data_IF_481237663325
#
_entry.id   IF_481237663325
#
_cell.length_a   1.000
_cell.length_b   1.000
_cell.length_c   1.000
_cell.angle_alpha   90.00
_cell.angle_beta   90.00
_cell.angle_gamma   90.00
#
_symmetry.space_group_name_H-M   'P 1'
#
loop_
_entity.id
_entity.type
_entity.pdbx_description
1 polymer ?
#
# COMPACT_ATOMS: atom_id res chain seq x y z
N UNK A 1 -34.17 -4.40 5.53
CA UNK A 1 -33.83 -5.98 5.13
C UNK A 1 -32.66 -6.41 4.26
N UNK A 2 -32.55 -5.86 2.96
CA UNK A 2 -31.47 -5.95 2.34
C UNK A 2 -30.21 -5.49 2.84
N UNK A 3 -29.70 -4.22 3.29
CA UNK A 3 -28.35 -3.89 4.20
C UNK A 3 -28.02 -4.86 5.00
N UNK A 4 -28.67 -5.71 6.04
CA UNK A 4 -28.20 -6.21 6.92
C UNK A 4 -27.92 -7.64 6.34
N UNK A 5 -28.48 -8.16 5.42
CA UNK A 5 -28.25 -9.28 4.65
C UNK A 5 -26.99 -9.14 4.24
N UNK A 6 -26.42 -8.38 3.58
CA UNK A 6 -25.11 -7.87 2.55
C UNK A 6 -24.67 -7.84 3.30
N UNK A 7 -24.34 -7.21 4.71
CA UNK A 7 -23.29 -6.75 5.71
C UNK A 7 -22.87 -8.10 5.97
N UNK A 8 -23.35 -9.48 5.91
CA UNK A 8 -23.12 -10.74 6.54
C UNK A 8 -22.54 -11.15 5.47
N UNK A 9 -22.95 -10.89 4.48
CA UNK A 9 -22.23 -11.70 2.99
C UNK A 9 -21.14 -10.97 2.88
N UNK A 10 -20.81 -10.39 3.06
CA UNK A 10 -19.71 -9.19 2.41
C UNK A 10 -18.72 -9.11 3.65
N UNK A 11 -19.05 -9.66 4.95
CA UNK A 11 -18.27 -10.27 6.41
C UNK A 11 -17.57 -11.66 5.84
N UNK A 12 -18.68 -12.77 5.64
CA UNK A 12 -18.66 -14.22 5.06
C UNK A 12 -17.35 -13.66 4.01
N UNK A 13 -17.48 -13.39 2.55
CA UNK A 13 -16.37 -12.98 1.80
C UNK A 13 -15.35 -12.23 2.25
N UNK A 14 -15.12 -11.05 3.27
CA UNK A 14 -13.80 -10.77 3.35
C UNK A 14 -12.86 -11.97 4.38
N UNK A 15 -13.66 -12.93 5.19
CA UNK A 15 -13.50 -13.56 5.98
C UNK A 15 -13.15 -15.13 5.25
N UNK A 16 -13.43 -15.11 4.27
CA UNK A 16 -13.16 -16.61 3.01
C UNK A 16 -11.63 -15.74 2.54
N UNK A 17 -11.73 -14.59 2.01
CA UNK A 17 -10.25 -14.23 1.58
C UNK A 17 -9.25 -13.96 2.41
N UNK A 18 -9.56 -13.45 3.64
CA UNK A 18 -8.24 -13.74 4.91
C UNK A 18 -7.77 -15.63 5.38
N UNK A 19 -9.12 -16.28 5.33
CA UNK A 19 -8.28 -17.56 5.33
C UNK A 19 -8.09 -18.04 3.88
N UNK A 20 -8.09 -17.74 3.06
CA UNK A 20 -6.94 -18.07 1.47
C UNK A 20 -6.01 -17.36 1.62
N UNK A 21 -5.80 -16.14 2.03
CA UNK A 21 -4.65 -15.02 1.67
C UNK A 21 -3.71 -15.68 2.82
N UNK A 22 -3.75 -15.83 3.95
CA UNK A 22 -2.99 -16.97 5.47
C UNK A 22 -2.44 -18.27 4.59
N UNK A 23 -3.19 -18.70 4.03
CA UNK A 23 -2.90 -20.30 3.68
C UNK A 23 -2.25 -20.26 2.72
N UNK A 24 -2.18 -19.29 1.63
CA UNK A 24 -0.95 -19.07 0.27
C UNK A 24 0.23 -18.09 0.75
N UNK A 25 0.25 -17.38 2.01
CA UNK A 25 1.00 -16.92 2.53
C UNK A 25 1.89 -18.23 3.53
N UNK A 26 1.31 -18.89 4.02
CA UNK A 26 1.95 -20.06 4.42
C UNK A 26 2.58 -20.85 3.32
N UNK A 27 2.22 -21.77 2.15
CA UNK A 27 2.61 -21.78 1.00
C UNK A 27 3.77 -21.33 0.45
N UNK A 28 3.82 -20.00 0.50
CA UNK A 28 4.53 -18.88 0.19
C UNK A 28 6.28 -19.16 0.85
N UNK A 29 6.04 -19.04 2.22
CA UNK A 29 7.09 -19.29 3.35
C UNK A 29 8.02 -20.28 3.11
N UNK A 30 6.77 -21.70 2.86
CA UNK A 30 7.66 -23.15 3.16
C UNK A 30 8.43 -23.25 1.36
N UNK A 31 8.10 -22.70 0.44
CA UNK A 31 8.16 -22.90 -1.05
C UNK A 31 9.46 -21.83 -1.18
N UNK A 32 9.04 -20.38 -0.72
CA UNK A 32 10.49 -19.80 -0.54
C UNK A 32 10.86 -18.90 -2.21
N UNK A 33 11.63 -18.31 -1.88
CA UNK A 33 12.44 -17.45 -3.15
C UNK A 33 11.58 -16.60 -4.42
N UNK A 34 10.36 -16.08 -3.51
CA UNK A 34 9.64 -14.86 -4.42
C UNK A 34 9.90 -13.09 -4.35
N UNK A 35 9.56 -12.49 -5.54
CA UNK A 35 9.93 -11.55 -5.14
C UNK A 35 9.12 -10.80 -4.08
N UNK A 36 7.95 -11.52 -3.15
CA UNK A 36 7.14 -10.84 -2.14
C UNK A 36 8.21 -10.89 -0.97
N UNK A 37 8.71 -12.19 -0.50
CA UNK A 37 9.37 -12.76 0.19
C UNK A 37 11.07 -11.75 0.44
N UNK A 38 11.76 -11.89 -0.68
CA UNK A 38 13.07 -11.23 -0.52
C UNK A 38 12.78 -9.45 -0.07
N UNK A 39 11.68 -9.13 -0.79
CA UNK A 39 11.54 -7.47 -0.38
C UNK A 39 11.01 -7.38 0.99
N UNK A 40 10.97 -8.42 1.66
CA UNK A 40 10.88 -8.10 3.01
C UNK A 40 11.76 -8.89 4.24
N UNK A 41 12.84 -9.41 3.40
CA UNK A 41 14.31 -9.50 3.80
C UNK A 41 15.55 -8.80 3.68
N UNK A 42 15.12 -7.00 3.22
CA UNK A 42 15.29 -6.05 3.04
C UNK A 42 15.87 -5.45 4.29
N UNK A 43 17.01 -5.63 4.98
CA UNK A 43 17.43 -5.10 6.47
C UNK A 43 18.32 -4.35 6.60
N UNK A 44 18.76 -3.75 7.67
CA UNK A 44 19.89 -2.90 8.04
C UNK A 44 21.02 -3.21 8.48
N UNK A 45 21.01 -4.41 8.62
CA UNK A 45 23.05 -5.12 9.28
C UNK A 45 23.65 -4.65 8.27
N UNK A 46 23.35 -4.03 6.64
CA UNK A 46 24.65 -3.61 6.18
C UNK A 46 24.55 -1.91 5.59
N UNK A 47 23.68 -1.11 6.93
CA UNK A 47 23.48 -0.24 7.05
C UNK A 47 22.13 0.42 6.56
N UNK A 48 22.13 1.64 6.84
CA UNK A 48 20.98 2.14 6.57
C UNK A 48 20.31 2.33 4.82
N UNK A 49 18.82 1.52 4.70
CA UNK A 49 18.83 1.77 3.18
C UNK A 49 17.64 1.47 2.74
N UNK A 50 16.75 2.14 1.95
CA UNK A 50 15.35 2.15 1.55
C UNK A 50 14.86 0.56 1.89
N UNK A 51 13.39 0.69 2.19
CA UNK A 51 12.46 -0.41 2.10
C UNK A 51 13.00 -1.38 3.30
N UNK A 52 13.97 -0.84 4.13
CA UNK A 52 14.85 -1.64 5.04
C UNK A 52 13.82 -1.72 7.02
N UNK A 53 13.01 -1.28 7.13
CA UNK A 53 12.47 -0.92 9.19
C UNK A 53 11.84 -2.76 9.06
N UNK A 54 11.07 -2.80 8.18
CA UNK A 54 10.32 -3.70 8.39
C UNK A 54 11.26 -5.50 7.98
N UNK A 55 11.72 -5.25 7.35
CA UNK A 55 12.85 -6.37 7.03
C UNK A 55 14.06 -6.71 8.65
N UNK A 56 13.93 -5.45 8.98
CA UNK A 56 15.18 -5.25 10.26
C UNK A 56 13.92 -5.80 11.33
N UNK A 57 13.31 -5.42 11.74
CA UNK A 57 12.15 -5.86 12.48
C UNK A 57 12.02 -7.06 12.28
N UNK A 58 11.97 -7.72 11.22
CA UNK A 58 11.47 -9.14 11.03
C UNK A 58 12.91 -9.97 11.25
N UNK A 59 14.16 -9.39 11.41
CA UNK A 59 15.68 -10.21 11.41
C UNK A 59 15.53 -10.21 12.79
N UNK A 60 15.41 -8.96 13.39
CA UNK A 60 15.80 -8.88 15.23
C UNK A 60 14.36 -9.92 16.00
N UNK A 61 13.51 -9.83 15.22
CA UNK A 61 12.35 -10.65 15.87
C UNK A 61 13.09 -12.72 15.90
N UNK A 62 13.30 -12.93 14.92
CA UNK A 62 13.73 -14.27 14.50
C UNK A 62 14.95 -14.35 15.21
N UNK A 63 15.97 -13.43 15.62
CA UNK A 63 17.20 -13.76 16.01
C UNK A 63 16.77 -13.71 17.33
N UNK A 64 15.77 -12.90 18.21
CA UNK A 64 15.49 -13.19 19.15
C UNK A 64 14.66 -14.24 19.94
N UNK A 65 13.69 -14.92 19.35
CA UNK A 65 13.03 -16.14 19.60
C UNK A 65 13.76 -17.47 18.97
N UNK A 66 14.96 -16.92 18.27
CA UNK A 66 15.57 -18.49 17.71
C UNK A 66 14.69 -18.66 16.50
N UNK A 67 13.97 -18.52 15.76
CA UNK A 67 12.82 -18.60 15.03
C UNK A 67 13.51 -18.66 13.11
N UNK A 68 13.19 -19.42 12.28
CA UNK A 68 13.43 -19.06 10.59
C UNK A 68 13.21 -17.42 10.44
N UNK A 69 13.79 -16.76 9.81
CA UNK A 69 13.17 -15.45 9.23
C UNK A 69 12.23 -15.58 8.41
N UNK A 70 12.25 -16.59 7.10
CA UNK A 70 10.73 -16.61 7.02
C UNK A 70 9.90 -16.89 7.63
N UNK A 71 9.40 -17.47 8.63
CA UNK A 71 8.65 -17.68 9.42
C UNK A 71 8.27 -16.12 9.91
N UNK A 72 9.16 -15.66 10.63
CA UNK A 72 8.98 -14.55 11.20
C UNK A 72 8.29 -13.47 10.15
N UNK A 73 9.01 -13.29 8.86
CA UNK A 73 8.02 -12.73 7.92
C UNK A 73 6.64 -12.81 7.38
N UNK A 74 6.65 -14.56 7.85
CA UNK A 74 4.66 -14.74 7.79
C UNK A 74 3.87 -14.52 8.39
N UNK A 75 4.41 -14.66 9.40
CA UNK A 75 3.43 -13.78 10.77
C UNK A 75 3.11 -12.47 10.75
N UNK A 76 4.44 -11.85 10.16
CA UNK A 76 4.46 -10.22 9.99
C UNK A 76 3.51 -10.35 9.16
N UNK A 77 3.61 -10.66 8.07
CA UNK A 77 2.63 -10.59 6.61
C UNK A 77 1.36 -10.94 6.93
N UNK A 78 0.57 -12.34 7.62
CA UNK A 78 -0.41 -12.69 7.65
C UNK A 78 -1.38 -12.02 9.05
N UNK A 79 -0.17 -10.87 10.17
CA UNK A 79 -0.82 -9.78 10.96
C UNK A 79 -1.14 -8.79 10.38
N UNK A 80 0.03 -8.02 9.20
CA UNK A 80 -0.70 -6.94 8.30
C UNK A 80 -2.14 -7.28 7.31
N UNK A 81 -1.95 -8.14 6.86
CA UNK A 81 -3.12 -8.50 6.22
C UNK A 81 -4.32 -8.35 6.45
N UNK A 82 -4.44 -9.20 7.49
CA UNK A 82 -5.27 -9.02 9.02
C UNK A 82 -5.98 -7.97 9.07
N UNK A 83 -4.92 -7.11 9.39
CA UNK A 83 -5.21 -5.66 9.86
C UNK A 83 -5.81 -4.82 8.50
N UNK A 84 -5.32 -5.45 7.37
CA UNK A 84 -5.99 -4.47 6.05
C UNK A 84 -7.44 -4.92 5.75
N UNK A 85 -7.65 -6.00 6.03
CA UNK A 85 -9.01 -6.97 6.27
C UNK A 85 -10.10 -5.68 6.94
N UNK A 86 -9.64 -5.94 8.10
CA UNK A 86 -10.26 -5.35 9.43
C UNK A 86 -10.63 -3.92 9.29
N UNK A 87 -9.49 -3.20 8.44
CA UNK A 87 -9.67 -1.76 8.50
C UNK A 87 -10.80 -1.59 7.05
N UNK A 88 -10.46 -2.43 6.30
CA UNK A 88 -11.73 -2.63 4.91
C UNK A 88 -12.96 -2.57 5.01
N UNK A 89 -13.11 -3.76 6.23
CA UNK A 89 -14.54 -4.20 6.30
C UNK A 89 -15.03 -2.86 7.46
N UNK A 90 -14.41 -2.29 8.54
CA UNK A 90 -14.65 -1.11 8.90
C UNK A 90 -14.68 -0.14 8.24
N UNK A 91 -14.08 0.38 7.09
CA UNK A 91 -14.38 1.65 5.98
C UNK A 91 -15.80 1.62 5.39
N UNK A 92 -15.96 0.26 4.77
CA UNK A 92 -16.61 0.02 3.81
C UNK A 92 -18.54 -0.42 4.58
N UNK A 93 -18.50 -0.47 6.05
CA UNK A 93 -19.46 -1.01 6.99
C UNK A 93 -20.17 0.69 7.03
N UNK A 94 -19.51 1.59 6.93
CA UNK A 94 -20.13 3.02 7.27
C UNK A 94 -20.19 3.25 6.01
N UNK A 95 -20.29 2.99 4.37
CA UNK A 95 -20.30 3.50 3.45
C UNK A 95 -21.76 3.37 2.52
N UNK A 96 -22.13 3.94 2.42
CA UNK A 96 -23.96 3.78 1.99
C UNK A 96 -23.64 2.92 0.48
N UNK A 97 -24.40 1.61 0.34
CA UNK A 97 -23.82 0.77 -0.71
C UNK A 97 -25.02 0.74 -1.80
N UNK A 98 -24.32 1.01 -3.02
CA UNK A 98 -25.07 0.89 -4.40
C UNK A 98 -24.87 0.18 -4.85
N UNK A 99 -25.49 -0.50 -6.09
CA UNK A 99 -25.44 -1.25 -6.94
C UNK A 99 -23.56 -1.25 -7.63
N UNK A 100 -23.30 0.31 -8.33
CA UNK A 100 -21.92 0.37 -8.56
C UNK A 100 -20.65 -0.18 -7.57
N UNK A 101 -21.01 0.78 -6.49
CA UNK A 101 -20.02 -0.40 -5.00
C UNK A 101 -20.05 -1.73 -5.04
N UNK A 102 -21.43 -2.01 -5.03
CA UNK A 102 -21.08 -3.26 -5.10
C UNK A 102 -20.32 -4.05 -6.15
N UNK A 103 -20.60 -3.19 -7.30
CA UNK A 103 -19.81 -4.09 -8.57
C UNK A 103 -17.86 -3.68 -8.37
N UNK A 104 -17.62 -2.36 -8.29
CA UNK A 104 -16.14 -2.00 -7.55
C UNK A 104 -15.80 -3.09 -6.46
N UNK A 105 -16.84 -3.03 -5.17
CA UNK A 105 -16.02 -4.56 -4.16
C UNK A 105 -16.12 -5.89 -4.30
N UNK A 106 -16.55 -6.10 -5.40
CA UNK A 106 -16.56 -7.68 -5.73
C UNK A 106 -15.96 -7.95 -7.42
N UNK A 107 -14.99 -6.99 -7.71
CA UNK A 107 -14.32 -6.69 -9.02
C UNK A 107 -13.39 -7.50 -8.78
N UNK A 108 -12.76 -8.47 -9.56
CA UNK A 108 -11.78 -9.37 -9.32
C UNK A 108 -10.07 -8.62 -9.24
N UNK A 109 -10.23 -7.20 -9.88
CA UNK A 109 -9.23 -6.50 -9.69
C UNK A 109 -9.22 -5.18 -8.01
N UNK A 110 -9.65 -5.38 -6.80
CA UNK A 110 -9.31 -4.72 -6.20
C UNK A 110 -9.43 -5.49 -5.04
N UNK A 111 -10.32 -5.86 -4.38
CA UNK A 111 -10.04 -6.53 -3.02
C UNK A 111 -9.78 -8.67 -3.08
N UNK A 112 -10.19 -8.81 -4.01
CA UNK A 112 -9.94 -10.02 -4.30
C UNK A 112 -8.48 -10.55 -5.20
N UNK A 113 -8.16 -9.25 -6.13
CA UNK A 113 -7.06 -9.30 -6.65
C UNK A 113 -5.78 -10.09 -6.20
N UNK A 114 -4.99 -9.63 -4.37
CA UNK A 114 -4.34 -10.08 -3.75
C UNK A 114 -3.87 -11.44 -3.62
N UNK A 115 -5.35 -11.71 -3.48
CA UNK A 115 -5.42 -13.45 -3.89
C UNK A 115 -5.29 -14.24 -4.89
N UNK A 116 -6.12 -13.56 -5.62
CA UNK A 116 -5.72 -14.33 -7.36
C UNK A 116 -4.58 -14.12 -7.34
N UNK A 117 -3.57 -13.26 -7.21
CA UNK A 117 -2.26 -12.77 -7.69
C UNK A 117 -1.74 -13.26 -6.57
N UNK A 118 -0.98 -13.99 -6.33
CA UNK A 118 -0.32 -14.71 -5.20
C UNK A 118 1.31 -13.69 -4.90
N UNK A 119 1.64 -13.01 -6.05
CA UNK A 119 2.64 -12.42 -6.07
C UNK A 119 2.60 -11.18 -5.29
N UNK A 120 0.99 -10.64 -5.66
CA UNK A 120 0.84 -9.14 -5.07
C UNK A 120 0.69 -9.42 -3.19
N UNK A 121 -0.01 -10.60 -2.70
CA UNK A 121 -0.34 -10.82 -1.58
C UNK A 121 0.73 -10.48 -0.33
N UNK A 122 0.05 -9.72 0.45
CA UNK A 122 0.79 -9.12 1.73
C UNK A 122 1.87 -8.35 1.40
N UNK A 123 2.57 -7.65 0.10
CA UNK A 123 3.08 -6.78 -0.43
C UNK A 123 3.53 -5.56 0.59
N UNK A 124 4.56 -4.78 0.72
CA UNK A 124 4.16 -3.48 1.78
C UNK A 124 3.64 -2.19 1.36
N UNK A 125 3.06 -2.56 -0.05
CA UNK A 125 1.64 -1.55 -0.23
C UNK A 125 1.03 -1.41 0.97
N UNK A 126 0.55 -2.60 1.32
CA UNK A 126 -0.46 -2.99 2.25
C UNK A 126 -0.15 -1.96 3.26
N UNK A 127 0.49 -1.74 3.95
CA UNK A 127 0.74 -0.36 4.77
C UNK A 127 -0.16 1.05 4.52
N UNK A 128 0.58 1.04 3.05
CA UNK A 128 0.14 2.79 2.93
C UNK A 128 -1.19 2.42 2.43
N UNK A 129 -2.22 1.05 2.15
CA UNK A 129 -3.41 0.87 1.70
C UNK A 129 -3.89 1.38 3.61
N UNK A 130 -3.50 0.62 4.41
CA UNK A 130 -3.92 0.83 5.92
C UNK A 130 -3.20 2.34 6.27
N UNK A 131 -2.51 2.70 5.80
CA UNK A 131 -2.59 4.05 6.38
C UNK A 131 -3.78 5.23 5.88
N UNK A 132 -3.33 4.81 4.53
CA UNK A 132 -4.76 5.71 3.65
C UNK A 132 -6.33 5.87 3.80
N UNK A 133 -6.54 4.47 4.45
CA UNK A 133 -7.73 4.28 5.45
C UNK A 133 -7.94 4.66 6.50
N UNK A 134 -6.88 4.70 7.31
CA UNK A 134 -6.94 5.56 8.54
C UNK A 134 -6.90 6.89 8.49
N UNK A 135 -6.27 7.35 7.44
CA UNK A 135 -6.19 9.14 6.91
C UNK A 135 -7.92 9.10 6.83
N UNK A 136 -8.46 8.44 6.24
CA UNK A 136 -9.70 8.82 5.39
C UNK A 136 -10.83 8.60 6.74
N UNK A 137 -10.50 8.15 7.52
CA UNK A 137 -11.26 8.07 8.74
C UNK A 137 -11.07 9.41 9.86
N UNK A 138 -9.94 9.27 9.80
CA UNK A 138 -9.36 10.46 10.87
C UNK A 138 -10.02 11.97 10.13
N UNK A 139 -9.95 11.74 8.87
CA UNK A 139 -10.57 12.99 8.05
C UNK A 139 -11.85 13.29 7.98
N UNK A 140 -12.60 12.02 7.96
CA UNK A 140 -14.52 11.97 8.55
C UNK A 140 -14.58 12.19 9.69
N UNK A 141 -14.11 12.11 10.36
CA UNK A 141 -14.26 12.61 11.91
C UNK A 141 -14.42 13.92 11.96
N UNK A 142 -15.39 14.71 13.11
CA UNK A 142 -15.06 15.72 13.71
C UNK A 142 -13.91 16.46 14.19
N UNK A 143 -12.76 15.79 14.29
CA UNK A 143 -11.30 16.29 14.53
C UNK A 143 -10.66 17.83 13.67
N UNK A 144 -9.94 18.53 14.08
CA UNK A 144 -9.90 19.76 13.83
C UNK A 144 -9.24 19.29 12.32
N UNK A 145 -9.01 20.55 11.38
CA UNK A 145 -7.87 20.11 9.82
C UNK A 145 -6.57 19.37 10.64
N UNK A 146 -6.29 19.89 11.55
CA UNK A 146 -5.01 20.18 12.29
C UNK A 146 -4.47 18.71 12.59
N UNK A 147 -5.40 17.64 12.62
CA UNK A 147 -4.83 16.69 13.29
C UNK A 147 -4.77 15.74 11.69
N UNK A 148 -5.43 15.78 10.60
CA UNK A 148 -5.28 15.36 9.32
C UNK A 148 -4.13 15.81 9.17
N UNK A 149 -3.54 17.12 9.05
CA UNK A 149 -1.75 17.45 8.62
C UNK A 149 -0.99 16.43 9.41
N UNK A 150 -1.23 16.74 10.60
CA UNK A 150 -0.48 16.27 11.96
C UNK A 150 -0.54 14.21 11.33
N UNK A 151 -1.26 14.01 11.11
CA UNK A 151 -1.19 12.24 10.90
C UNK A 151 -0.29 12.23 9.18
N UNK A 152 -0.30 13.44 8.33
CA UNK A 152 0.44 13.28 7.37
C UNK A 152 1.74 13.69 7.63
N UNK A 153 1.82 15.01 8.59
CA UNK A 153 3.14 14.66 8.92
C UNK A 153 4.76 13.96 9.55
N UNK A 154 3.38 13.04 10.40
CA UNK A 154 4.09 11.54 10.84
C UNK A 154 4.02 10.47 10.20
N UNK A 155 2.76 10.31 9.39
CA UNK A 155 2.58 8.93 9.04
C UNK A 155 3.50 8.51 7.27
N UNK A 156 3.11 9.63 6.66
CA UNK A 156 3.96 9.34 5.62
C UNK A 156 5.32 9.27 5.69
N UNK A 157 6.23 9.69 6.60
CA UNK A 157 7.34 9.88 6.31
C UNK A 157 8.02 7.86 7.17
N UNK A 158 6.70 7.47 8.23
CA UNK A 158 6.97 6.55 8.46
C UNK A 158 6.79 5.01 6.97
N UNK A 159 5.70 5.33 6.28
CA UNK A 159 5.72 4.99 5.14
C UNK A 159 6.14 4.52 3.65
N UNK A 160 7.03 5.52 3.68
CA UNK A 160 8.40 6.37 2.72
C UNK A 160 9.16 5.22 3.27
N UNK A 161 9.89 5.03 4.69
CA UNK A 161 10.64 3.87 5.37
C UNK A 161 10.52 2.85 4.87
N UNK A 162 9.04 2.07 5.40
CA UNK A 162 8.47 0.72 4.65
C UNK A 162 8.39 0.69 3.30
N UNK A 163 8.22 1.56 2.64
CA UNK A 163 8.49 1.66 1.03
C UNK A 163 8.37 3.05 0.22
N UNK A 164 9.39 3.34 0.08
CA UNK A 164 9.43 4.90 -0.70
C UNK A 164 8.38 5.22 -2.22
N UNK A 165 8.21 4.00 -2.73
CA UNK A 165 7.07 4.69 -3.87
C UNK A 165 5.54 4.85 -3.78
N UNK A 166 5.68 5.40 -2.13
CA UNK A 166 4.68 5.92 -1.46
C UNK A 166 4.47 7.09 -1.59
N UNK A 167 5.35 8.01 -2.33
CA UNK A 167 5.51 9.20 -3.15
C UNK A 167 4.49 9.39 -4.22
N UNK A 168 4.17 8.06 -4.98
CA UNK A 168 3.52 8.24 -5.98
C UNK A 168 1.60 7.99 -5.33
N UNK A 169 1.18 7.50 -4.01
CA UNK A 169 0.19 7.86 -3.66
C UNK A 169 -0.43 9.46 -2.79
N UNK A 170 0.95 10.19 -2.75
CA UNK A 170 0.92 11.46 -2.42
C UNK A 170 -0.66 12.29 -3.13
N UNK A 171 -0.78 12.51 -4.08
CA UNK A 171 -1.69 12.75 -5.19
C UNK A 171 -3.12 12.53 -4.17
N UNK A 172 -3.47 11.23 -3.59
CA UNK A 172 -4.63 10.82 -2.93
C UNK A 172 -4.65 11.34 -1.58
N UNK A 173 -3.60 11.20 -1.07
CA UNK A 173 -3.61 12.37 0.28
C UNK A 173 -3.81 13.31 0.42
N UNK A 174 -3.32 14.08 -0.86
CA UNK A 174 -3.52 15.80 -1.30
C UNK A 174 -5.15 16.04 -1.73
N UNK A 175 -5.48 14.93 -2.70
CA UNK A 175 -6.77 15.33 -2.51
C UNK A 175 -7.62 15.07 -1.26
N UNK A 176 -7.33 14.23 -0.73
CA UNK A 176 -8.00 14.18 0.49
C UNK A 176 -8.03 15.36 1.37
N UNK A 177 -7.34 16.30 1.68
CA UNK A 177 -6.71 17.57 2.27
C UNK A 177 -7.68 18.38 1.46
N UNK A 178 -7.50 18.96 0.05
CA UNK A 178 -8.05 19.90 -0.61
C UNK A 178 -9.45 20.05 -0.32
N UNK A 179 -9.92 18.63 -0.46
CA UNK A 179 -11.33 18.65 -0.41
C UNK A 179 -12.08 18.47 1.34
N UNK A 180 -10.81 18.27 2.16
CA UNK A 180 -11.25 18.90 3.59
C UNK A 180 -11.37 20.78 4.28
N UNK A 181 -10.35 21.18 3.45
CA UNK A 181 -10.20 22.58 3.66
C UNK A 181 -11.02 23.11 2.13
N UNK A 182 -12.54 24.06 3.44
CA UNK A 182 -12.96 24.72 2.48
C UNK A 182 -12.89 26.23 1.62
N UNK A 183 -11.47 26.76 2.18
CA UNK A 183 -10.72 27.66 1.66
C UNK A 183 -9.60 27.08 1.42
N UNK A 184 -8.71 27.22 -0.03
CA UNK A 184 -7.61 26.94 -0.12
C UNK A 184 -6.74 28.35 0.09
N UNK A 185 -6.74 29.33 0.88
CA UNK A 185 -6.02 30.63 0.85
C UNK A 185 -4.69 29.83 1.23
N UNK A 186 -3.70 30.97 1.21
CA UNK A 186 -2.09 30.89 1.15
C UNK A 186 -1.44 30.05 2.49
N UNK A 187 -2.01 30.76 3.46
CA UNK A 187 -2.15 29.84 4.56
C UNK A 187 -2.41 28.57 4.69
N UNK A 188 -3.76 27.81 4.61
CA UNK A 188 -3.66 26.65 4.44
C UNK A 188 -3.21 25.69 3.25
N UNK A 189 -2.82 26.24 2.17
CA UNK A 189 -2.15 25.84 1.09
C UNK A 189 -0.36 25.56 1.96
N UNK A 190 -0.03 26.37 2.17
CA UNK A 190 1.46 26.52 3.23
C UNK A 190 1.57 25.39 4.27
N UNK A 191 0.44 25.19 4.78
CA UNK A 191 0.29 23.63 5.89
C UNK A 191 0.00 22.98 5.37
N UNK A 192 -0.33 22.16 4.45
CA UNK A 192 -0.96 21.24 3.09
C UNK A 192 0.68 20.55 3.35
N UNK A 193 1.65 21.88 2.87
CA UNK A 193 3.14 21.82 1.57
C UNK A 193 4.05 21.40 2.85
N UNK A 194 3.38 21.86 3.94
CA UNK A 194 4.49 21.49 5.01
C UNK A 194 4.39 19.76 5.76
N UNK A 195 3.16 19.12 5.26
CA UNK A 195 2.26 18.42 6.33
C UNK A 195 2.83 17.23 5.20
N UNK A 196 3.49 17.14 3.91
CA UNK A 196 4.10 16.91 3.21
C UNK A 196 6.11 16.55 3.35
N UNK A 197 6.17 17.71 3.61
CA UNK A 197 7.46 17.81 3.55
C UNK A 197 8.65 16.89 4.30
N UNK A 198 8.73 16.39 5.11
CA UNK A 198 9.19 15.25 6.10
C UNK A 198 9.49 14.06 5.02
N UNK A 199 8.17 13.66 4.59
CA UNK A 199 7.94 12.43 3.64
C UNK A 199 9.06 13.30 2.24
N UNK A 200 8.36 14.24 1.59
CA UNK A 200 9.71 14.24 0.50
C UNK A 200 11.05 14.43 0.56
N UNK A 201 11.40 14.92 1.86
CA UNK A 201 12.82 14.86 1.96
C UNK A 201 13.06 13.39 2.24
N UNK A 202 12.44 12.42 2.92
CA UNK A 202 12.79 11.47 3.50
C UNK A 202 12.93 10.32 1.86
N UNK A 203 12.39 10.76 1.29
CA UNK A 203 11.97 10.40 -0.17
C UNK A 203 13.22 10.63 -1.61
N UNK A 204 13.34 11.76 -1.72
CA UNK A 204 14.72 12.50 -1.89
C UNK A 204 15.80 11.95 -1.45
N UNK A 205 16.04 11.85 0.05
CA UNK A 205 17.24 11.17 0.53
C UNK A 205 17.56 9.90 0.11
N UNK A 206 16.46 8.86 -0.01
CA UNK A 206 16.65 7.59 -0.78
C UNK A 206 17.28 7.42 -1.99
N UNK A 207 16.46 8.74 -2.79
CA UNK A 207 17.01 8.51 -4.63
C UNK A 207 18.06 9.04 -5.01
N UNK A 208 19.04 9.88 -3.38
CA UNK A 208 20.09 10.68 -4.10
C UNK A 208 21.63 9.89 -2.99
N UNK A 209 20.75 8.73 -2.03
CA UNK A 209 21.43 7.67 -1.50
C UNK A 209 21.48 6.62 -1.41
N UNK A 210 22.09 5.57 -2.72
CA UNK A 210 21.44 4.16 -3.02
C UNK A 210 22.57 3.52 -2.14
N UNK A 211 22.35 2.30 -1.64
CA UNK A 211 23.47 1.39 -0.98
C UNK A 211 24.27 1.71 -2.03
N UNK A 212 25.41 1.33 -1.34
CA UNK A 212 27.05 0.96 -1.55
C UNK A 212 27.15 -0.69 -1.56
N UNK A 213 27.82 -1.25 -2.66
CA UNK A 213 27.79 -2.44 -2.87
C UNK A 213 28.23 -3.41 -1.40
N UNK A 214 29.59 -2.51 -0.70
CA UNK A 214 29.94 -3.28 0.19
C UNK A 214 28.75 -3.37 1.71
N UNK A 215 28.17 -2.33 1.19
CA UNK A 215 26.63 -2.27 2.59
C UNK A 215 25.55 -3.57 2.37
N UNK A 216 25.63 -3.27 0.75
CA UNK A 216 24.90 -4.55 0.23
C UNK A 216 25.68 -5.90 0.35
N UNK A 217 26.64 -6.43 -0.05
CA UNK A 217 27.35 -7.53 0.43
C UNK A 217 27.35 -7.90 2.05
N UNK A 218 27.24 -6.65 3.15
CA UNK A 218 26.96 -7.02 4.64
C UNK A 218 25.83 -7.22 4.84
N UNK A 219 24.59 -6.91 3.85
CA UNK A 219 23.82 -7.57 4.30
C UNK A 219 23.12 -8.80 4.05
N UNK A 220 23.70 -8.58 2.59
CA UNK A 220 23.63 -10.50 1.82
C UNK A 220 24.09 -11.46 2.91
N UNK A 221 25.50 -11.10 3.18
CA UNK A 221 26.09 -11.68 4.07
C UNK A 221 25.44 -12.01 5.49
N UNK A 222 24.68 -11.38 6.20
CA UNK A 222 23.88 -11.79 7.71
C UNK A 222 22.75 -12.45 7.01
N UNK A 223 22.15 -12.39 5.71
CA UNK A 223 21.11 -13.12 5.40
C UNK A 223 21.54 -14.78 5.52
N UNK A 224 22.51 -15.03 4.43
CA UNK A 224 23.22 -16.40 4.35
C UNK A 224 23.65 -16.68 5.83
N UNK A 225 24.18 -15.80 6.90
CA UNK A 225 24.74 -16.54 8.17
C UNK A 225 23.41 -16.98 8.59
N UNK A 226 22.03 -16.68 8.02
CA UNK A 226 20.93 -17.13 8.73
C UNK A 226 20.10 -18.25 7.74
N UNK A 227 20.93 -18.58 7.04
CA UNK A 227 20.38 -19.47 6.22
C UNK A 227 19.38 -19.37 4.67
N UNK A 228 19.51 -17.63 4.63
CA UNK A 228 18.26 -16.89 3.67
C UNK A 228 19.56 -16.14 2.75
N UNK A 229 18.58 -16.15 1.70
CA UNK A 229 19.07 -15.89 0.30
C UNK A 229 18.72 -14.43 0.31
N UNK A 230 19.65 -13.43 -0.39
CA UNK A 230 19.31 -12.21 -0.95
C UNK A 230 18.35 -12.27 -2.39
N UNK A 231 17.16 -12.57 -2.71
CA UNK A 231 16.36 -12.93 -4.18
C UNK A 231 16.32 -11.41 -4.76
N UNK A 232 15.63 -11.57 -5.98
CA UNK A 232 15.15 -10.73 -6.23
C UNK A 232 14.62 -9.08 -6.35
N UNK A 233 13.95 -8.64 -5.44
CA UNK A 233 14.05 -7.39 -4.84
C UNK A 233 15.19 -7.04 -3.93
N UNK A 234 15.77 -7.81 -3.38
CA UNK A 234 16.82 -7.67 -2.25
C UNK A 234 17.81 -7.55 -3.25
N UNK A 235 18.07 -8.10 -4.32
CA UNK A 235 18.85 -8.36 -5.12
C UNK A 235 19.00 -6.53 -6.51
N UNK A 236 17.87 -6.45 -6.56
CA UNK A 236 17.48 -5.21 -7.65
C UNK A 236 18.12 -3.85 -6.31
N UNK A 237 18.66 -3.48 -5.54
CA UNK A 237 18.91 -2.81 -4.25
C UNK A 237 20.17 -2.28 -4.70
N UNK A 238 20.66 -3.10 -5.54
CA UNK A 238 22.26 -2.94 -5.95
C UNK A 238 22.04 -2.10 -7.67
N UNK A 239 20.71 -2.10 -8.36
CA UNK A 239 20.64 -1.65 -9.48
C UNK A 239 21.05 -0.10 -9.86
N UNK A 240 22.25 0.05 -10.28
CA UNK A 240 22.94 0.92 -10.80
C UNK A 240 22.19 1.88 -12.68
N UNK A 241 21.33 1.70 -12.79
CA UNK A 241 20.87 1.88 -13.84
C UNK A 241 19.86 2.92 -13.83
N UNK A 242 20.10 3.88 -14.36
CA UNK A 242 19.39 5.24 -14.83
C UNK A 242 18.17 5.41 -14.55
N UNK A 243 17.45 5.80 -14.37
CA UNK A 243 15.83 5.84 -14.46
C UNK A 243 15.35 6.04 -16.13
N UNK A 244 16.30 6.91 -16.67
CA UNK A 244 16.23 6.34 -18.16
C UNK A 244 16.55 4.67 -18.66
N UNK A 245 17.81 4.57 -18.15
CA UNK A 245 17.93 2.81 -18.61
C UNK A 245 16.41 1.84 -17.86
N UNK A 246 16.11 2.22 -16.77
CA UNK A 246 15.17 1.04 -16.43
C UNK A 246 13.65 1.55 -17.03
N UNK A 247 13.70 2.99 -17.78
CA UNK A 247 12.43 2.98 -18.20
C UNK A 247 12.85 2.75 -19.57
N UNK A 248 13.52 2.60 -19.99
CA UNK A 248 14.11 1.80 -21.67
C UNK A 248 13.86 0.37 -21.62
N UNK A 249 14.41 0.05 -20.49
CA UNK A 249 14.21 -1.69 -20.67
C UNK A 249 13.14 -1.89 -20.04
N UNK A 250 11.91 -1.18 -19.25
CA UNK A 250 10.51 -1.84 -18.96
C UNK A 250 9.95 -1.16 -20.24
N UNK A 251 10.02 -0.14 -21.18
CA UNK A 251 9.15 -0.36 -22.79
C UNK A 251 9.81 -1.27 -23.18
N UNK A 252 10.75 -1.59 -23.22
CA UNK A 252 11.40 -3.09 -24.87
C UNK A 252 10.57 -3.87 -23.65
N UNK A 253 10.17 -4.66 -22.39
CA UNK A 253 9.91 -5.78 -22.64
C UNK A 253 8.24 -5.71 -22.84
N UNK A 254 7.54 -4.32 -22.21
CA UNK A 254 6.03 -4.74 -22.43
C UNK A 254 5.26 -4.42 -23.83
N UNK A 255 4.93 -5.83 -24.13
CA UNK A 255 4.57 -5.48 -25.66
C UNK A 255 3.37 -4.96 -25.70
N UNK A 256 2.81 -4.07 -27.30
CA UNK A 256 1.25 -3.94 -27.16
C UNK A 256 0.50 -4.69 -26.30
N UNK A 257 0.18 -6.19 -26.09
CA UNK A 257 -0.77 -6.98 -25.50
C UNK A 257 -0.63 -6.37 -23.86
N UNK A 258 0.75 -6.68 -23.25
CA UNK A 258 0.73 -5.54 -21.83
C UNK A 258 -0.01 -4.39 -22.21
N UNK A 259 0.35 -3.65 -22.41
CA UNK A 259 -0.39 -2.47 -22.95
C UNK A 259 -1.97 -2.30 -22.82
N UNK A 260 -2.47 -3.17 -23.57
CA UNK A 260 -3.68 -3.84 -23.86
C UNK A 260 -4.60 -4.35 -22.77
N UNK A 261 -3.64 -5.03 -22.06
CA UNK A 261 -4.34 -5.88 -20.96
C UNK A 261 -4.39 -4.44 -19.67
N UNK A 262 -3.05 -3.52 -19.22
CA UNK A 262 -3.04 -2.66 -18.53
C UNK A 262 -4.54 -1.49 -18.31
N UNK A 263 -4.84 -1.37 -20.21
CA UNK A 263 -5.95 -0.12 -20.43
C UNK A 263 -7.61 -0.90 -20.17
N UNK A 264 -7.32 -2.46 -20.89
CA UNK A 264 -8.90 -2.89 -20.28
C UNK A 264 -9.03 -3.04 -18.30
N UNK A 265 -7.44 -3.26 -17.88
CA UNK A 265 -8.08 -3.40 -16.20
C UNK A 265 -8.44 -2.07 -16.06
N UNK A 266 -7.91 -0.60 -16.24
CA UNK A 266 -7.94 0.95 -15.69
C UNK A 266 -9.70 0.62 -16.36
N UNK A 267 -9.94 0.78 -17.50
CA UNK A 267 -11.25 0.47 -17.33
C UNK A 267 -12.31 0.12 -16.93
N UNK A 268 -12.08 -1.37 -16.58
CA UNK A 268 -12.71 -2.35 -15.71
C UNK A 268 -12.86 -1.78 -14.37
N UNK A 269 -11.69 -1.40 -14.21
CA UNK A 269 -11.35 -1.13 -12.38
C UNK A 269 -11.75 0.42 -11.94
N UNK A 270 -11.65 1.29 -13.18
CA UNK A 270 -12.28 3.06 -12.66
C UNK A 270 -13.56 3.53 -13.58
N UNK A 271 -14.24 2.50 -14.68
CA UNK A 271 -15.13 2.37 -15.06
C UNK A 271 -16.54 2.69 -14.38
N UNK A 272 -16.45 1.83 -13.43
CA UNK A 272 -18.07 2.03 -12.19
C UNK A 272 -17.70 3.05 -11.60
N UNK A 273 -16.53 3.85 -11.28
CA UNK A 273 -15.91 5.17 -10.45
C UNK A 273 -16.12 6.65 -11.72
N UNK A 274 -15.83 6.58 -12.79
CA UNK A 274 -16.44 7.20 -13.69
C UNK A 274 -17.62 7.00 -13.94
N UNK A 275 -19.11 6.07 -14.40
CA UNK A 275 -20.13 6.09 -14.56
C UNK A 275 -20.89 6.74 -13.48
N UNK A 276 -20.51 6.74 -12.20
CA UNK A 276 -20.84 6.94 -10.69
C UNK A 276 -20.55 8.23 -10.79
N UNK A 277 -19.51 9.35 -11.20
CA UNK A 277 -19.54 10.78 -11.34
C UNK A 277 -20.24 11.28 -12.36
N UNK A 278 -20.76 10.94 -13.60
CA UNK A 278 -21.61 11.14 -14.37
C UNK A 278 -22.73 11.01 -13.87
N UNK A 279 -23.59 10.20 -13.42
CA UNK A 279 -24.95 9.83 -13.33
C UNK A 279 -25.07 10.85 -11.70
N UNK A 280 -23.97 10.69 -10.97
CA UNK A 280 -24.09 12.11 -9.90
C UNK A 280 -24.13 13.63 -10.33
N UNK A 281 -23.83 13.83 -11.39
CA UNK A 281 -23.81 15.31 -12.27
C UNK A 281 -24.69 15.63 -12.69
N UNK A 282 -25.64 13.85 -13.24
CA UNK A 282 -26.81 14.19 -13.74
C UNK A 282 -28.10 14.13 -13.27
N UNK A 283 -28.02 13.75 -12.04
CA UNK A 283 -29.41 13.60 -11.15
C UNK A 283 -29.32 14.65 -9.99
N UNK A 284 -28.33 15.58 -9.70
CA UNK A 284 -28.45 16.80 -8.66
C UNK A 284 -27.37 17.47 -7.96
N UNK A 285 -27.27 18.26 -8.46
CA UNK A 285 -26.27 19.32 -7.21
C UNK A 285 -25.83 18.93 -6.03
N UNK A 286 -26.27 17.86 -5.61
CA UNK A 286 -25.77 17.88 -4.03
C UNK A 286 -25.60 16.22 -3.65
N UNK A 287 -25.06 15.41 -4.48
CA UNK A 287 -24.27 14.09 -4.44
C UNK A 287 -22.87 14.21 -4.38
N UNK A 288 -22.19 15.01 -4.08
CA UNK A 288 -20.59 14.69 -4.21
C UNK A 288 -20.45 13.77 -3.56
N UNK A 289 -19.76 12.47 -3.28
CA UNK A 289 -18.63 11.99 -2.21
C UNK A 289 -18.17 12.48 -1.21
N UNK A 290 -17.65 13.61 -1.02
CA UNK A 290 -17.31 14.56 -0.24
C UNK A 290 -18.21 15.18 0.66
N UNK A 291 -19.68 15.42 0.36
CA UNK A 291 -20.52 16.21 1.53
C UNK A 291 -20.87 15.50 2.56
N UNK A 292 -20.38 14.06 2.43
CA UNK A 292 -20.59 13.12 3.61
C UNK A 292 -19.31 12.97 4.52
N UNK A 293 -18.33 13.74 4.33
CA UNK A 293 -17.12 13.54 4.91
C UNK A 293 -17.69 15.12 6.13
N UNK A 294 -18.36 15.89 5.55
CA UNK A 294 -18.73 17.03 6.23
C UNK A 294 -19.93 16.64 7.63
N UNK A 295 -20.15 15.66 7.85
CA UNK A 295 -21.19 15.61 8.94
C UNK A 295 -20.30 14.99 10.11
#
# INVERSE_FOLDING_TARGET
>A
MFINKFKNYFLLYLSLLLLFGIFFLYEKHIIGNDSTISEWMINYQGGFTKRGVIGEICFQIAQFFNIKLRFAIFLFQSIIYSVYIIVVYKYLKNVNINYLILFVIFSPIFILYPVAEIEVLARKELFIFIGFLLFLNFSSSRYKDNVSLLYNFIVLPILCLIWEPVIFFFPFFLGVLISRFENLNKKNIFKISVSFLPATILCCFFILNPITEENHRLMVNSLNGIGESCYMSCALLLSKSSIYEQFKGNFNIYSFTIFLRYFLIIIIGFGPIFLLSFYSKFKNKNYFFFKKFKK
#
